data_IF_019988169998
#
_entry.id   IF_019988169998
#
_cell.length_a   1.000
_cell.length_b   1.000
_cell.length_c   1.000
_cell.angle_alpha   90.00
_cell.angle_beta   90.00
_cell.angle_gamma   90.00
#
_symmetry.space_group_name_H-M   'P 1'
#
loop_
_entity.id
_entity.type
_entity.pdbx_description
1 polymer ?
#
# COMPACT_ATOMS: atom_id res chain seq x y z
N UNK A 1 -14.38 -11.29 -0.18
CA UNK A 1 -12.69 -11.01 -0.17
C UNK A 1 -11.69 -10.40 -1.09
N UNK A 2 -11.28 -9.83 -0.54
CA UNK A 2 -9.72 -9.12 -1.29
C UNK A 2 -9.16 -10.07 -2.08
N UNK A 3 -8.02 -9.38 -3.08
CA UNK A 3 -7.33 -9.92 -4.39
C UNK A 3 -6.13 -9.46 -3.88
N UNK A 4 -4.87 -9.68 -5.22
CA UNK A 4 -4.03 -8.72 -5.34
C UNK A 4 -4.38 -8.08 -6.32
N UNK A 5 -4.00 -6.88 -6.50
CA UNK A 5 -4.22 -5.72 -7.41
C UNK A 5 -5.43 -4.46 -6.18
N UNK A 6 -6.29 -5.04 -5.53
CA UNK A 6 -7.03 -4.90 -4.65
C UNK A 6 -6.73 -2.83 -4.14
N UNK A 7 -7.58 -2.44 -3.76
CA UNK A 7 -7.34 -0.82 -3.19
C UNK A 7 -8.88 -1.16 -2.05
N UNK A 8 -7.85 -1.46 -0.69
CA UNK A 8 -8.38 -1.42 0.42
C UNK A 8 -8.72 -0.23 1.33
N UNK A 9 -9.68 0.00 1.56
CA UNK A 9 -9.96 1.38 3.22
C UNK A 9 -9.53 0.62 4.00
N UNK A 10 -8.68 0.68 5.27
CA UNK A 10 -8.11 0.61 6.25
C UNK A 10 -8.69 1.43 7.68
N UNK A 11 -9.34 0.98 8.14
CA UNK A 11 -9.98 1.60 9.11
C UNK A 11 -8.91 2.37 10.23
N UNK A 12 -7.92 1.35 10.75
CA UNK A 12 -7.08 1.80 11.31
C UNK A 12 -5.85 0.50 11.69
N UNK A 13 -4.87 1.35 11.54
CA UNK A 13 -3.54 0.37 11.47
C UNK A 13 -2.17 0.86 12.49
N UNK A 14 -1.37 0.41 12.43
CA UNK A 14 0.05 0.05 13.47
C UNK A 14 1.12 0.65 12.59
N UNK A 15 2.06 1.65 13.39
CA UNK A 15 3.11 1.92 12.37
C UNK A 15 4.16 2.46 13.65
N UNK A 16 5.29 1.77 13.96
CA UNK A 16 5.72 1.57 15.01
C UNK A 16 4.98 2.03 16.13
N UNK A 17 4.99 2.85 17.53
CA UNK A 17 4.30 3.61 18.05
C UNK A 17 2.86 4.35 18.25
N UNK A 18 2.73 4.17 16.82
CA UNK A 18 1.52 5.21 16.36
C UNK A 18 0.21 3.92 16.02
N UNK A 19 -0.64 4.70 16.20
CA UNK A 19 -1.96 4.06 15.38
C UNK A 19 -2.43 5.10 14.28
N UNK A 20 -2.66 4.87 13.29
CA UNK A 20 -2.89 5.70 12.03
C UNK A 20 -4.40 5.06 11.64
N UNK A 21 -5.21 5.98 10.88
CA UNK A 21 -6.42 5.72 11.15
C UNK A 21 -6.63 6.20 9.59
N UNK A 22 -7.66 5.48 9.15
CA UNK A 22 -8.35 5.23 7.61
C UNK A 22 -6.92 6.07 6.50
N UNK A 23 -6.43 4.78 5.89
CA UNK A 23 -5.62 4.65 4.75
C UNK A 23 -5.97 3.55 3.37
N UNK A 24 -5.94 4.04 2.39
CA UNK A 24 -6.02 3.33 1.02
C UNK A 24 -4.80 2.54 1.13
N UNK A 25 -4.73 1.38 0.72
CA UNK A 25 -3.74 0.35 0.57
C UNK A 25 -3.96 -0.41 -0.82
N UNK A 26 -2.69 -0.97 -1.37
CA UNK A 26 -3.02 -1.55 -2.56
C UNK A 26 -2.42 -3.49 -2.09
N UNK A 27 -3.34 -4.28 -2.53
CA UNK A 27 -3.10 -5.18 -2.03
C UNK A 27 -1.96 -6.22 -2.84
N UNK A 28 -0.97 -6.35 -2.53
CA UNK A 28 0.20 -7.05 -3.15
C UNK A 28 -0.03 -8.47 -2.97
N UNK A 29 -0.19 -9.18 -2.03
CA UNK A 29 -0.76 -10.72 -2.09
C UNK A 29 -1.61 -11.07 -0.92
N UNK A 30 -2.26 -12.00 -1.07
CA UNK A 30 -3.26 -12.67 -0.25
C UNK A 30 -2.66 -14.14 0.74
N UNK A 31 -1.52 -14.64 -0.46
CA UNK A 31 -1.33 -15.77 0.43
C UNK A 31 -0.91 -16.04 2.05
N UNK A 32 -0.84 -16.92 2.50
CA UNK A 32 -0.34 -17.38 3.56
C UNK A 32 1.20 -17.39 3.62
N UNK A 33 1.68 -16.50 4.99
CA UNK A 33 3.37 -16.97 4.83
C UNK A 33 3.43 -16.37 6.65
N UNK A 34 5.21 -16.21 7.15
CA UNK A 34 5.37 -16.41 8.25
C UNK A 34 6.78 -15.04 7.91
N UNK A 35 6.87 -14.40 9.12
CA UNK A 35 7.88 -13.59 9.94
C UNK A 35 8.13 -14.07 10.81
N UNK A 36 9.67 -14.57 11.18
CA UNK A 36 9.98 -14.20 12.91
C UNK A 36 9.13 -15.23 13.30
N UNK A 37 8.27 -16.42 13.27
CA UNK A 37 7.34 -17.49 14.01
C UNK A 37 5.90 -17.02 13.78
N UNK A 38 5.15 -15.29 13.19
CA UNK A 38 4.01 -15.36 13.38
C UNK A 38 3.85 -14.71 11.77
N UNK A 39 2.37 -15.30 12.13
CA UNK A 39 2.20 -15.93 10.80
C UNK A 39 1.29 -14.38 9.91
N UNK A 40 1.16 -14.09 8.32
CA UNK A 40 0.62 -13.22 8.08
C UNK A 40 -0.78 -13.88 7.02
N UNK A 41 -1.52 -13.08 6.28
CA UNK A 41 -2.28 -13.68 5.27
C UNK A 41 -2.39 -12.38 4.67
N UNK A 42 -2.00 -11.27 4.41
CA UNK A 42 -2.44 -10.45 3.56
C UNK A 42 -0.93 -9.46 3.04
N UNK A 43 -0.56 -8.90 1.95
CA UNK A 43 0.69 -8.03 2.10
C UNK A 43 0.35 -6.55 1.42
N UNK A 44 0.57 -5.60 1.69
CA UNK A 44 0.03 -4.10 1.05
C UNK A 44 1.14 -3.50 1.26
N UNK A 45 0.91 -2.62 0.59
CA UNK A 45 1.43 -1.03 0.33
C UNK A 45 0.55 -0.16 0.55
N UNK A 46 0.77 0.84 1.47
CA UNK A 46 -0.02 2.26 1.89
C UNK A 46 -0.18 3.29 0.79
N UNK A 47 -1.38 3.84 0.61
CA UNK A 47 -1.56 4.78 -0.74
C UNK A 47 -2.03 6.48 0.05
N UNK A 48 -0.84 7.41 -0.65
CA UNK A 48 -1.64 9.12 -0.22
C UNK A 48 -1.97 9.59 -1.24
N UNK A 49 -2.99 10.60 -1.41
CA UNK A 49 -2.92 11.53 -2.12
C UNK A 49 -2.37 13.22 -2.21
N UNK A 50 -2.37 13.28 -3.21
CA UNK A 50 -1.66 14.83 -3.32
C UNK A 50 -2.56 15.64 -2.89
N UNK A 51 -1.73 16.94 -2.29
CA UNK A 51 -2.69 18.32 -1.86
C UNK A 51 -2.61 18.89 -2.19
N UNK A 52 -1.64 19.63 -3.12
CA UNK A 52 -0.95 20.48 -3.98
C UNK A 52 0.23 19.95 -4.46
N UNK A 53 0.57 20.99 -5.57
CA UNK A 53 1.81 20.53 -6.40
C UNK A 53 3.26 20.59 -5.39
N UNK A 54 3.35 21.84 -4.43
CA UNK A 54 4.53 21.38 -3.41
C UNK A 54 4.72 20.24 -2.51
N UNK A 55 3.42 20.14 -2.52
CA UNK A 55 3.15 18.42 -1.40
C UNK A 55 3.50 17.11 -2.41
N UNK A 56 3.07 17.02 -3.43
CA UNK A 56 3.24 15.75 -4.99
C UNK A 56 5.40 16.13 -4.92
N UNK A 57 5.79 17.50 -5.19
CA UNK A 57 7.49 17.29 -5.36
C UNK A 57 7.96 16.96 -4.42
N UNK A 58 7.51 17.40 -2.83
CA UNK A 58 7.86 16.91 -1.99
C UNK A 58 7.89 15.06 -1.65
N UNK A 59 6.15 14.67 -2.15
CA UNK A 59 6.34 13.38 -1.97
C UNK A 59 7.34 12.72 -2.40
N UNK A 60 7.33 12.96 -3.86
CA UNK A 60 8.02 12.54 -4.86
C UNK A 60 9.62 12.60 -4.74
N UNK A 61 10.03 13.40 -3.81
CA UNK A 61 11.07 13.49 -3.50
C UNK A 61 11.76 12.17 -2.79
N UNK A 62 10.75 11.43 -1.99
CA UNK A 62 11.24 10.16 -1.33
C UNK A 62 11.47 8.95 -2.61
N UNK A 63 12.27 8.44 -2.64
CA UNK A 63 12.43 7.20 -3.45
C UNK A 63 11.74 6.10 -3.07
N UNK A 64 11.24 5.78 -2.21
CA UNK A 64 10.00 4.83 -2.20
C UNK A 64 8.49 4.74 -2.78
N UNK A 65 8.41 6.21 -2.80
CA UNK A 65 7.39 6.98 -3.65
C UNK A 65 7.61 6.78 -4.88
N UNK A 66 6.34 5.71 -5.60
CA UNK A 66 5.56 5.28 -6.61
C UNK A 66 4.66 6.19 -6.94
N UNK A 67 4.33 7.28 -8.33
CA UNK A 67 3.43 8.29 -8.46
C UNK A 67 2.33 7.33 -8.63
N UNK A 68 0.84 7.45 -8.82
CA UNK A 68 -0.33 7.32 -9.35
C UNK A 68 -1.41 8.14 -9.75
N UNK A 69 -1.67 7.87 -10.89
CA UNK A 69 -2.64 9.13 -11.53
C UNK A 69 -4.36 8.70 -10.87
N UNK A 70 -4.80 9.40 -10.32
CA UNK A 70 -6.41 8.53 -10.40
C UNK A 70 -6.87 7.87 -12.00
N UNK A 71 -6.31 7.83 -12.81
CA UNK A 71 -6.88 7.13 -13.72
C UNK A 71 -6.04 6.17 -13.71
N UNK A 72 -5.17 5.32 -13.21
CA UNK A 72 -4.63 3.97 -13.23
C UNK A 72 -4.95 3.53 -11.91
N UNK A 73 -6.27 3.86 -11.29
CA UNK A 73 -7.38 3.55 -10.42
C UNK A 73 -8.57 3.67 -10.91
N UNK A 74 -9.33 2.47 -9.68
CA UNK A 74 -10.91 2.45 -9.97
C UNK A 74 -11.49 2.12 -9.25
N UNK A 75 -11.88 3.35 -8.23
CA UNK A 75 -12.31 3.46 -7.16
C UNK A 75 -13.81 3.75 -6.86
N UNK A 76 -14.76 3.15 -5.50
CA UNK A 76 -15.67 3.93 -5.77
C UNK A 76 -16.39 4.05 -3.82
N UNK A 77 -15.98 4.86 -3.23
CA UNK A 77 -15.98 6.13 -3.94
C UNK A 77 -14.77 6.54 -4.60
N UNK A 78 -14.22 7.52 -5.82
CA UNK A 78 -13.56 7.89 -6.33
C UNK A 78 -13.08 9.45 -5.50
N UNK A 79 -12.01 9.97 -5.19
CA UNK A 79 -12.35 11.07 -5.16
C UNK A 79 -11.24 11.96 -5.65
N UNK A 80 -11.37 11.89 -7.33
CA UNK A 80 -10.85 12.71 -8.12
C UNK A 80 -9.42 13.15 -8.11
N UNK A 81 -8.43 12.79 -7.10
CA UNK A 81 -7.20 12.93 -6.75
C UNK A 81 -6.18 12.02 -7.50
N UNK A 82 -4.62 12.45 -8.03
CA UNK A 82 -3.59 11.71 -8.18
C UNK A 82 -2.69 11.46 -6.92
N UNK A 83 -2.17 10.45 -6.60
CA UNK A 83 -1.67 10.10 -5.69
C UNK A 83 -0.23 9.30 -5.52
N UNK A 84 -0.07 8.49 -4.87
CA UNK A 84 1.57 7.79 -4.36
C UNK A 84 1.23 6.76 -3.58
N UNK A 85 1.84 5.61 -4.26
CA UNK A 85 2.09 4.49 -3.40
C UNK A 85 3.71 4.57 -2.76
N UNK A 86 3.58 3.91 -1.33
CA UNK A 86 4.80 3.80 -0.67
C UNK A 86 5.66 2.83 -1.01
N UNK A 87 6.38 2.42 -1.83
CA UNK A 87 6.38 0.90 -2.49
C UNK A 87 7.55 0.41 -1.49
N UNK A 88 8.28 1.01 -1.13
CA UNK A 88 9.40 1.00 0.41
C UNK A 88 9.03 0.11 1.39
N UNK A 89 7.67 0.37 1.58
CA UNK A 89 6.95 -0.50 3.15
C UNK A 89 5.99 -1.12 2.76
N UNK A 90 6.25 -2.75 3.41
CA UNK A 90 5.74 -3.68 2.62
C UNK A 90 4.44 -3.93 3.89
N UNK A 91 3.89 -3.59 4.22
CA UNK A 91 2.82 -4.09 5.74
C UNK A 91 1.82 -5.00 5.27
N UNK A 92 2.79 -6.45 6.60
CA UNK A 92 1.93 -7.41 6.56
C UNK A 92 0.50 -7.30 7.83
N UNK A 93 -0.42 -8.14 7.41
CA UNK A 93 -1.44 -8.03 7.94
C UNK A 93 -2.19 -9.52 8.55
N UNK A 94 -2.55 -9.74 9.35
CA UNK A 94 -3.91 -11.35 9.83
C UNK A 94 -4.96 -9.77 9.28
N UNK A 95 -6.08 -10.34 8.32
CA UNK A 95 -7.11 -10.28 7.68
C UNK A 95 -8.37 -10.35 8.88
N UNK A 96 -7.61 -10.90 9.84
CA UNK A 96 -9.12 -11.38 10.65
C UNK A 96 -9.34 -10.25 11.97
N UNK A 97 -7.61 -9.93 12.23
CA UNK A 97 -7.64 -8.46 13.40
C UNK A 97 -7.82 -7.54 12.33
N UNK A 98 -8.00 -7.39 11.25
CA UNK A 98 -8.07 -6.02 10.43
C UNK A 98 -9.42 -5.68 9.92
N UNK A 99 -10.05 -4.12 10.42
CA UNK A 99 -11.04 -3.83 9.91
C UNK A 99 -11.07 -3.05 8.43
N UNK A 100 -11.45 -3.68 7.75
CA UNK A 100 -11.24 -3.07 6.29
C UNK A 100 -12.09 -3.24 5.22
N UNK A 101 -12.52 -2.32 4.06
CA UNK A 101 -13.53 -2.68 3.44
C UNK A 101 -12.89 -2.64 1.84
N UNK A 102 -12.76 -3.34 0.74
CA UNK A 102 -12.68 -3.35 -0.71
C UNK A 102 -13.17 -1.65 -1.49
N UNK A 103 -12.46 -0.84 -1.74
CA UNK A 103 -13.01 0.44 -2.51
C UNK A 103 -12.55 0.20 -4.36
N UNK A 104 -11.84 -0.70 -4.33
CA UNK A 104 -11.27 -0.33 -6.16
C UNK A 104 -10.08 -1.54 -6.32
N UNK A 105 -9.64 -1.32 -7.09
CA UNK A 105 -8.57 -1.94 -7.50
C UNK A 105 -7.14 -0.91 -8.42
N UNK A 106 -6.05 -1.15 -8.24
CA UNK A 106 -5.46 -0.36 -9.63
C UNK A 106 -5.37 -1.30 -10.75
N UNK A 107 -5.20 -0.86 -11.80
CA UNK A 107 -5.15 -1.22 -13.17
C UNK A 107 -3.87 -2.02 -13.38
N UNK A 108 -3.78 -3.61 -14.22
CA UNK A 108 -2.98 -4.48 -14.26
C UNK A 108 -1.31 -3.75 -14.46
N UNK A 109 -1.81 -2.38 -15.77
CA UNK A 109 -0.33 -1.67 -15.51
C UNK A 109 0.23 -1.63 -14.85
N UNK A 110 -0.54 -0.95 -13.74
CA UNK A 110 0.57 -0.41 -12.94
C UNK A 110 0.69 -0.95 -11.50
N UNK A 111 -0.21 -2.59 -11.57
CA UNK A 111 0.51 -3.13 -10.59
C UNK A 111 1.67 -3.78 -11.18
N UNK A 112 1.91 -4.03 -12.14
CA UNK A 112 3.04 -5.11 -12.62
C UNK A 112 3.97 -3.50 -12.47
N UNK A 113 3.57 -2.20 -12.69
CA UNK A 113 5.02 -1.32 -12.48
C UNK A 113 5.35 -1.21 -11.11
N UNK A 114 4.31 -1.37 -10.26
CA UNK A 114 4.60 -1.33 -8.61
C UNK A 114 5.40 -2.59 -8.51
N UNK A 115 5.35 -3.46 -8.67
CA UNK A 115 6.15 -4.83 -8.59
C UNK A 115 7.28 -4.49 -9.04
N UNK A 116 7.85 -4.72 -10.42
CA UNK A 116 8.84 -4.12 -10.73
C UNK A 116 9.55 -2.80 -10.07
N UNK A 117 9.05 -1.85 -9.58
CA UNK A 117 10.11 -0.78 -8.56
C UNK A 117 9.99 -0.87 -7.05
N UNK A 118 9.02 -1.75 -6.83
CA UNK A 118 9.47 -3.14 -5.57
C UNK A 118 11.03 -4.04 -5.57
N UNK A 119 10.72 -4.96 -6.78
CA UNK A 119 11.88 -5.08 -6.92
C UNK A 119 13.40 -4.24 -6.81
N UNK A 120 13.10 -3.38 -7.60
CA UNK A 120 14.30 -2.00 -7.54
C UNK A 120 15.03 -1.90 -6.79
N UNK A 121 13.56 -1.51 -5.40
CA UNK A 121 14.12 -0.83 -4.32
C UNK A 121 14.42 -2.62 -3.20
N UNK A 122 14.26 -3.63 -3.55
CA UNK A 122 14.62 -4.69 -3.12
C UNK A 122 16.20 -5.17 -3.51
N UNK A 123 17.11 -4.59 -4.41
CA UNK A 123 17.84 -5.20 -4.76
C UNK A 123 19.00 -4.20 -4.50
N UNK A 124 18.26 -2.55 -4.27
CA UNK A 124 18.91 -1.53 -3.82
C UNK A 124 18.89 -1.85 -1.88
N UNK A 125 18.23 -2.87 -1.77
CA UNK A 125 17.93 -2.93 0.17
C UNK A 125 17.31 -2.18 0.55
N UNK A 126 16.19 -1.53 0.28
CA UNK A 126 15.51 -0.22 0.44
C UNK A 126 14.28 -0.52 0.99
N UNK A 127 13.58 -2.06 1.14
CA UNK A 127 12.90 -2.18 1.44
C UNK A 127 12.85 -1.81 3.51
N UNK A 128 11.41 -1.92 3.65
CA UNK A 128 11.00 -2.04 5.17
C UNK A 128 10.04 -2.77 5.42
N UNK A 129 10.23 -3.61 5.80
CA UNK A 129 8.80 -4.83 6.54
C UNK A 129 8.27 -4.38 7.98
N UNK A 130 6.61 -4.25 8.28
CA UNK A 130 6.27 -3.75 8.92
C UNK A 130 4.78 -4.57 9.19
N UNK A 131 5.73 -5.70 10.16
CA UNK A 131 5.02 -6.77 11.01
C UNK A 131 4.35 -5.61 12.56
N UNK A 132 4.41 -4.40 12.77
CA UNK A 132 3.37 -3.95 13.49
C UNK A 132 2.03 -4.32 13.71
N UNK A 133 1.09 -5.40 12.62
CA UNK A 133 -0.16 -5.39 12.29
C UNK A 133 -0.38 -7.02 12.28
N UNK A 134 0.94 -7.71 12.39
CA UNK A 134 0.39 -9.36 12.95
C UNK A 134 0.17 -9.76 14.24
#
# INVERSE_FOLDING_TARGET
MCKTGDIILVDKYKHGESVLSKHSFVVLSVDNGEIQGVEYNMMCNVMGSFHNEQHKEFKLSFEGNMEVSNSETNTNPDNGKDGYIKADQLYYFRKEDLSYKVIGNVIEETLNKLIDYINELAEKNKLVNIIDNI
#
